data_IF_577064390959
#
_entry.id   IF_577064390959
#
_cell.length_a   1.000
_cell.length_b   1.000
_cell.length_c   1.000
_cell.angle_alpha   90.00
_cell.angle_beta   90.00
_cell.angle_gamma   90.00
#
_symmetry.space_group_name_H-M   'P 1'
#
loop_
_entity.id
_entity.type
_entity.pdbx_description
1 polymer ?
#
# COMPACT_ATOMS: atom_id res chain seq x y z
N UNK A 1 -8.26 30.39 5.71
CA UNK A 1 -7.09 29.14 5.11
C UNK A 1 -6.74 30.29 3.73
N UNK A 2 -5.55 30.90 3.84
CA UNK A 2 -5.03 31.62 2.77
C UNK A 2 -5.62 31.14 1.26
N UNK A 3 -5.60 32.33 0.77
CA UNK A 3 -6.00 31.91 -1.00
C UNK A 3 -4.76 31.78 -1.68
N UNK A 4 -3.46 31.73 -1.22
CA UNK A 4 -2.41 31.21 -1.73
C UNK A 4 -2.22 29.69 -2.01
N UNK A 5 -3.16 29.03 -0.66
CA UNK A 5 -3.38 27.42 -0.23
C UNK A 5 -4.23 26.90 -0.81
N UNK A 6 -5.47 27.05 -1.28
CA UNK A 6 -6.52 26.91 -2.01
C UNK A 6 -5.86 26.98 -3.48
N UNK A 7 -4.99 27.80 -4.29
CA UNK A 7 -4.69 27.78 -5.14
C UNK A 7 -4.10 27.20 -5.49
N UNK A 8 -2.76 26.76 -3.95
CA UNK A 8 -2.04 25.37 -4.27
C UNK A 8 -2.85 23.87 -4.65
N UNK A 9 -3.90 24.03 -3.66
CA UNK A 9 -4.61 22.60 -3.46
C UNK A 9 -5.72 22.59 -4.62
N UNK A 10 -6.02 23.15 -5.38
CA UNK A 10 -6.57 23.24 -6.74
C UNK A 10 -5.07 22.78 -7.82
N UNK A 11 -4.41 23.50 -8.00
CA UNK A 11 -3.43 22.95 -8.84
C UNK A 11 -2.91 21.52 -8.34
N UNK A 12 -3.04 20.90 -7.22
CA UNK A 12 -2.59 19.33 -6.79
C UNK A 12 -3.96 19.12 -7.26
N UNK A 13 -4.53 19.15 -7.21
CA UNK A 13 -6.18 18.62 -7.53
C UNK A 13 -6.07 18.36 -9.56
N UNK A 14 -6.23 19.26 -9.90
CA UNK A 14 -6.06 18.96 -11.53
C UNK A 14 -4.92 18.44 -11.89
N UNK A 15 -4.10 18.70 -11.22
CA UNK A 15 -2.54 17.80 -11.79
C UNK A 15 -2.44 15.83 -11.17
N UNK A 16 -3.27 16.00 -9.97
CA UNK A 16 -3.42 14.45 -9.74
C UNK A 16 -4.41 14.17 -11.07
N UNK A 17 -5.30 14.56 -11.16
CA UNK A 17 -6.54 14.17 -11.88
C UNK A 17 -5.90 13.89 -13.60
N UNK A 18 -5.31 15.00 -13.93
CA UNK A 18 -5.00 14.70 -15.48
C UNK A 18 -3.44 13.54 -15.71
N UNK A 19 -3.05 13.69 -14.59
CA UNK A 19 -1.36 12.70 -14.49
C UNK A 19 -2.67 11.09 -14.00
N UNK A 20 -3.63 10.82 -13.18
CA UNK A 20 -4.07 9.58 -13.32
C UNK A 20 -4.92 9.11 -14.79
N UNK A 21 -5.23 10.19 -15.36
CA UNK A 21 -6.27 10.07 -17.05
C UNK A 21 -5.73 10.14 -17.54
N UNK A 22 -4.54 10.54 -18.11
CA UNK A 22 -3.07 9.98 -18.64
C UNK A 22 -2.92 8.64 -19.03
N UNK A 23 -2.27 8.45 -17.43
CA UNK A 23 -1.74 6.81 -17.40
C UNK A 23 -3.24 5.91 -17.20
N UNK A 24 -4.67 6.05 -17.15
CA UNK A 24 -5.47 5.33 -17.53
C UNK A 24 -5.81 5.31 -19.00
N UNK A 25 -5.79 6.51 -19.71
CA UNK A 25 -6.13 6.06 -20.89
C UNK A 25 -4.76 5.79 -21.69
N UNK A 26 -3.79 6.10 -21.35
CA UNK A 26 -2.38 5.07 -21.90
C UNK A 26 -1.84 4.27 -21.71
N UNK A 27 -2.27 3.55 -20.38
CA UNK A 27 -1.72 2.00 -20.67
C UNK A 27 -2.60 0.69 -20.68
N UNK A 28 -2.53 0.28 -21.86
CA UNK A 28 -2.77 -0.92 -21.92
C UNK A 28 -3.21 -2.02 -20.85
N UNK A 29 -3.99 -2.11 -20.68
CA UNK A 29 -4.45 -3.89 -20.07
C UNK A 29 -3.51 -5.21 -20.35
N UNK A 30 -3.18 -5.78 -19.07
CA UNK A 30 -2.59 -7.22 -19.58
C UNK A 30 -3.29 -8.13 -20.62
N UNK A 31 -2.79 -8.39 -21.42
CA UNK A 31 -3.55 -9.56 -22.39
C UNK A 31 -3.62 -11.11 -21.56
N UNK A 32 -2.75 -11.26 -20.46
CA UNK A 32 -3.30 -12.16 -19.87
C UNK A 32 -4.19 -12.46 -18.54
N UNK A 33 -4.80 -14.05 -19.15
CA UNK A 33 -6.14 -14.19 -17.88
C UNK A 33 -7.25 -12.88 -18.43
N UNK A 34 -7.41 -12.70 -19.78
CA UNK A 34 -8.83 -12.00 -19.97
C UNK A 34 -8.50 -10.33 -19.06
N UNK A 35 -7.46 -9.59 -18.74
CA UNK A 35 -7.18 -8.68 -18.56
C UNK A 35 -7.05 -8.36 -16.88
N UNK A 36 -6.90 -9.95 -16.33
CA UNK A 36 -6.48 -10.09 -14.68
C UNK A 36 -5.05 -10.58 -14.26
N UNK A 37 -4.34 -10.65 -14.81
CA UNK A 37 -3.07 -11.32 -14.89
C UNK A 37 -2.91 -12.45 -14.08
N UNK A 38 -2.24 -13.25 -13.30
CA UNK A 38 -1.58 -14.12 -12.48
C UNK A 38 -2.71 -14.19 -11.29
N UNK A 39 -1.91 -13.20 -10.22
CA UNK A 39 -2.71 -13.45 -8.98
C UNK A 39 -4.30 -12.46 -9.02
N UNK A 40 -3.99 -11.46 -9.86
CA UNK A 40 -5.95 -10.75 -10.19
C UNK A 40 -7.04 -12.09 -11.10
N UNK A 41 -6.46 -13.07 -11.22
CA UNK A 41 -7.88 -13.57 -11.85
C UNK A 41 -8.48 -14.33 -10.19
N UNK A 42 -7.53 -14.88 -9.36
CA UNK A 42 -8.53 -14.82 -7.80
C UNK A 42 -9.10 -13.86 -7.24
N UNK A 43 -9.12 -12.48 -7.21
CA UNK A 43 -9.49 -11.29 -6.87
C UNK A 43 -10.90 -10.96 -7.78
N UNK A 44 -10.44 -11.40 -9.04
CA UNK A 44 -11.48 -11.49 -10.24
C UNK A 44 -13.22 -12.60 -9.75
N UNK A 45 -12.46 -13.31 -9.57
CA UNK A 45 -13.38 -14.52 -8.78
C UNK A 45 -13.93 -14.59 -7.93
N UNK A 46 -13.74 -14.30 -7.07
CA UNK A 46 -14.40 -13.16 -5.72
C UNK A 46 -14.96 -12.26 -6.00
N UNK A 47 -14.74 -11.13 -7.11
CA UNK A 47 -15.33 -10.20 -7.04
C UNK A 47 -16.85 -10.78 -8.12
N UNK A 48 -16.90 -11.87 -8.55
CA UNK A 48 -17.68 -12.93 -9.57
C UNK A 48 -17.65 -12.64 -10.74
N UNK A 49 -16.31 -12.82 -11.27
CA UNK A 49 -16.07 -12.74 -12.25
C UNK A 49 -16.12 -14.39 -12.66
N UNK A 50 -16.48 -14.46 -14.24
CA UNK A 50 -16.68 -16.19 -14.53
C UNK A 50 -15.36 -16.51 -15.17
N UNK A 51 -14.40 -16.87 -14.48
CA UNK A 51 -13.19 -17.03 -14.88
C UNK A 51 -12.35 -17.77 -14.80
N UNK A 52 -12.90 -19.25 -14.39
CA UNK A 52 -12.86 -20.93 -14.07
C UNK A 52 -14.06 -21.18 -14.08
N UNK A 53 -13.90 -22.60 -13.84
CA UNK A 53 -14.58 -23.57 -14.12
C UNK A 53 -15.89 -23.16 -12.55
N UNK A 54 -16.84 -23.52 -12.58
CA UNK A 54 -17.38 -23.40 -10.96
C UNK A 54 -17.07 -24.29 -10.32
N UNK A 55 -16.42 -25.58 -10.01
CA UNK A 55 -15.71 -26.03 -8.68
C UNK A 55 -14.23 -25.29 -8.54
N UNK A 56 -13.38 -25.19 -9.42
CA UNK A 56 -12.50 -24.39 -9.38
C UNK A 56 -12.44 -22.82 -8.53
N UNK A 57 -13.48 -22.24 -9.27
CA UNK A 57 -13.66 -20.94 -8.90
C UNK A 57 -14.60 -21.11 -6.91
N UNK A 58 -14.92 -22.21 -6.88
CA UNK A 58 -15.31 -22.66 -5.64
C UNK A 58 -14.43 -22.74 -4.52
N UNK A 59 -13.28 -23.35 -5.33
CA UNK A 59 -12.12 -23.63 -4.33
C UNK A 59 -11.52 -22.48 -4.28
N UNK A 60 -10.73 -21.63 -5.28
CA UNK A 60 -10.50 -20.39 -5.28
C UNK A 60 -10.66 -19.64 -4.22
N UNK A 61 -12.46 -19.42 -4.21
CA UNK A 61 -12.95 -18.75 -2.95
C UNK A 61 -12.79 -19.19 -1.58
N UNK A 62 -12.32 -20.42 -1.48
CA UNK A 62 -11.72 -21.37 -0.71
C UNK A 62 -10.33 -21.23 0.14
N UNK A 63 -9.59 -20.58 -0.46
CA UNK A 63 -8.33 -20.34 -0.56
C UNK A 63 -7.97 -19.48 0.69
N UNK A 64 -7.33 -19.71 2.21
CA UNK A 64 -6.96 -18.60 3.06
C UNK A 64 -5.05 -18.97 2.70
N UNK A 65 -4.24 -18.07 3.27
CA UNK A 65 -4.54 -16.86 4.14
C UNK A 65 -4.26 -15.79 3.13
N UNK A 66 -3.39 -15.64 2.25
CA UNK A 66 -2.76 -14.09 1.38
C UNK A 66 -4.24 -14.35 0.49
N UNK A 67 -4.82 -15.12 -0.14
CA UNK A 67 -5.75 -14.77 -1.48
C UNK A 67 -6.74 -14.20 -0.65
N UNK A 68 -7.30 -14.05 0.52
CA UNK A 68 -8.32 -13.77 1.24
C UNK A 68 -8.47 -12.21 1.45
N UNK A 69 -8.15 -11.06 0.41
CA UNK A 69 -8.32 -10.09 0.51
C UNK A 69 -9.57 -9.05 0.09
N UNK A 70 -10.56 -9.61 1.25
CA UNK A 70 -11.84 -9.33 0.49
C UNK A 70 -12.52 -8.00 0.80
N UNK A 71 -11.66 -6.25 0.77
CA UNK A 71 -12.05 -5.84 1.09
C UNK A 71 -12.25 -4.84 -0.68
N UNK A 72 -11.18 -5.18 -1.29
CA UNK A 72 -11.50 -4.57 -2.99
C UNK A 72 -12.26 -5.82 -3.39
N UNK A 73 -12.35 -7.15 -3.39
CA UNK A 73 -13.37 -7.57 -4.52
C UNK A 73 -14.53 -8.15 -4.08
N UNK A 74 -14.83 -7.37 -2.70
CA UNK A 74 -16.10 -7.20 -2.10
C UNK A 74 -16.65 -5.67 -2.60
N UNK A 75 -15.89 -4.87 -2.84
CA UNK A 75 -15.91 -3.61 -3.13
C UNK A 75 -16.39 -3.60 -5.07
N UNK A 76 -15.66 -4.68 -5.35
CA UNK A 76 -16.19 -4.33 -6.76
C UNK A 76 -17.03 -5.68 -7.29
N UNK A 77 -17.35 -6.18 -6.14
CA UNK A 77 -18.76 -7.56 -6.33
C UNK A 77 -20.13 -6.56 -6.53
N UNK A 78 -20.14 -5.24 -5.94
CA UNK A 78 -21.76 -4.71 -5.53
C UNK A 78 -21.57 -3.25 -6.74
N UNK A 79 -20.64 -2.96 -7.25
CA UNK A 79 -20.18 -1.90 -8.53
C UNK A 79 -21.46 -2.87 -9.74
N UNK A 80 -21.43 -1.48 -10.66
CA UNK A 80 -23.04 -1.93 -11.09
C UNK A 80 -22.06 -2.60 -13.22
N UNK A 81 -20.92 -2.30 -12.88
CA UNK A 81 -20.53 -3.07 -14.47
C UNK A 81 -19.75 -4.42 -14.07
N UNK A 82 -19.33 -4.96 -15.40
CA UNK A 82 -18.51 -5.85 -14.97
C UNK A 82 -17.32 -6.04 -14.31
N UNK A 83 -17.20 -6.90 -13.50
CA UNK A 83 -15.64 -6.87 -12.52
C UNK A 83 -14.63 -6.08 -13.27
N UNK A 84 -14.09 -6.08 -14.11
CA UNK A 84 -13.02 -5.68 -14.33
C UNK A 84 -12.64 -4.73 -14.44
N UNK A 85 -13.92 -3.87 -15.34
CA UNK A 85 -14.38 -2.42 -15.26
C UNK A 85 -14.46 -2.27 -13.64
N UNK A 86 -14.89 -2.37 -13.14
CA UNK A 86 -15.24 -2.13 -11.90
C UNK A 86 -13.63 -2.26 -10.92
N UNK A 87 -12.73 -3.33 -11.04
CA UNK A 87 -11.40 -2.83 -10.75
C UNK A 87 -10.66 -2.23 -11.43
N UNK A 88 -11.24 -1.59 -12.55
CA UNK A 88 -10.53 -0.32 -13.40
C UNK A 88 -11.19 1.24 -12.29
N UNK A 89 -12.50 1.29 -12.27
CA UNK A 89 -12.49 2.20 -11.92
C UNK A 89 -12.64 2.61 -10.42
N UNK A 90 -12.43 1.63 -9.61
CA UNK A 90 -11.67 1.62 -8.31
C UNK A 90 -9.94 1.51 -8.72
N UNK A 91 -9.43 1.69 -9.26
CA UNK A 91 -8.14 1.66 -9.42
C UNK A 91 -7.64 3.27 -9.72
N UNK A 92 -8.88 4.14 -10.98
CA UNK A 92 -8.49 5.04 -10.84
C UNK A 92 -8.60 5.79 -9.47
N UNK A 93 -9.86 5.56 -8.86
CA UNK A 93 -10.37 6.48 -7.57
C UNK A 93 -9.19 6.47 -6.54
N UNK A 94 -8.58 4.75 -6.37
CA UNK A 94 -7.31 5.18 -5.44
C UNK A 94 -6.23 5.52 -5.60
N UNK A 95 -5.98 6.14 -7.01
CA UNK A 95 -4.42 6.48 -7.49
C UNK A 95 -4.65 7.76 -7.70
N UNK A 96 -6.00 8.65 -8.07
CA UNK A 96 -6.47 9.52 -7.78
C UNK A 96 -6.11 10.45 -6.48
N UNK A 97 -6.84 9.73 -5.20
CA UNK A 97 -6.23 9.40 -4.19
C UNK A 97 -5.75 9.63 -3.33
N UNK A 98 -4.84 8.36 -3.79
CA UNK A 98 -3.02 8.65 -3.09
C UNK A 98 -2.28 9.54 -3.80
N UNK A 99 -2.53 9.86 -5.08
CA UNK A 99 -1.58 11.51 -5.34
C UNK A 99 -2.59 12.52 -4.65
N UNK A 100 -3.35 12.85 -4.17
CA UNK A 100 -3.77 14.09 -3.50
C UNK A 100 -3.54 13.65 -2.23
N UNK A 101 -3.40 12.56 -1.46
CA UNK A 101 -3.16 12.41 0.12
C UNK A 101 -1.43 12.31 0.08
N UNK A 102 -0.53 12.06 -0.99
CA UNK A 102 1.08 12.21 -0.71
C UNK A 102 1.00 13.58 -0.93
N UNK A 103 0.54 14.94 -1.33
CA UNK A 103 0.82 15.97 -1.87
C UNK A 103 0.50 16.32 -0.30
N UNK A 104 -0.20 16.04 0.23
CA UNK A 104 -1.07 16.52 1.26
C UNK A 104 -0.15 16.19 2.79
N UNK A 105 0.17 15.30 2.58
CA UNK A 105 1.77 14.70 3.24
C UNK A 105 2.80 15.70 3.11
N UNK A 106 3.44 15.43 1.96
CA UNK A 106 4.60 16.34 1.69
C UNK A 106 4.79 17.84 2.08
N UNK A 107 3.48 18.36 1.77
CA UNK A 107 2.91 19.74 2.81
C UNK A 107 2.88 19.94 4.24
N UNK A 108 2.69 18.81 4.66
CA UNK A 108 2.80 18.55 6.24
C UNK A 108 3.95 18.40 7.02
N UNK A 109 4.65 17.60 6.27
CA UNK A 109 5.86 17.34 6.47
C UNK A 109 6.72 19.18 6.10
N UNK A 110 6.19 19.62 5.70
CA UNK A 110 6.82 21.43 5.45
C UNK A 110 8.03 21.56 4.34
N UNK A 111 7.54 20.19 3.34
CA UNK A 111 8.30 20.51 1.92
C UNK A 111 7.86 21.82 1.19
N UNK A 112 8.31 22.31 0.16
CA UNK A 112 7.85 23.90 -0.47
C UNK A 112 6.83 23.48 -1.42
N UNK A 113 6.09 23.84 -2.12
CA UNK A 113 4.65 23.69 -2.97
C UNK A 113 5.70 22.77 -4.01
N UNK A 114 6.35 23.48 -4.60
CA UNK A 114 7.28 22.60 -5.66
C UNK A 114 8.02 21.56 -5.43
N UNK A 115 8.01 21.50 -4.08
CA UNK A 115 9.34 19.96 -3.94
C UNK A 115 8.00 19.10 -3.94
N UNK A 116 6.34 19.34 -3.72
CA UNK A 116 5.47 18.51 -3.23
C UNK A 116 5.01 17.92 -4.37
N UNK A 117 5.34 19.06 -5.61
CA UNK A 117 4.86 18.53 -6.60
C UNK A 117 5.51 17.56 -7.54
N UNK A 118 7.16 17.65 -7.67
CA UNK A 118 7.86 16.81 -7.91
C UNK A 118 8.04 15.87 -7.27
N UNK A 119 7.66 15.65 -5.99
CA UNK A 119 7.67 14.15 -5.55
C UNK A 119 6.12 13.59 -5.66
N UNK A 120 5.15 14.56 -5.89
CA UNK A 120 3.71 13.82 -6.70
C UNK A 120 4.44 13.09 -7.95
N UNK A 121 4.72 13.41 -8.65
CA UNK A 121 5.42 13.45 -10.44
C UNK A 121 6.25 12.33 -10.27
N UNK A 122 7.02 12.11 -9.33
CA UNK A 122 8.29 11.07 -8.91
C UNK A 122 7.32 9.68 -8.45
N UNK A 123 6.85 10.03 -7.81
CA UNK A 123 5.95 8.80 -6.83
C UNK A 123 4.38 8.49 -8.35
N UNK A 124 3.98 9.06 -9.04
CA UNK A 124 2.95 8.79 -10.09
C UNK A 124 3.83 8.41 -11.36
N UNK A 125 4.91 8.81 -11.71
CA UNK A 125 6.34 7.95 -12.65
C UNK A 125 6.87 6.76 -12.01
N UNK A 126 6.84 6.72 -11.36
CA UNK A 126 6.91 4.73 -10.37
C UNK A 126 6.16 3.98 -11.32
N UNK A 127 6.67 2.96 -12.11
CA UNK A 127 6.05 1.86 -12.58
C UNK A 127 4.92 1.02 -11.87
N UNK A 128 5.37 0.86 -10.50
CA UNK A 128 4.10 0.24 -9.48
C UNK A 128 3.13 0.79 -8.87
N UNK A 129 3.15 2.12 -9.18
CA UNK A 129 2.29 2.86 -8.64
C UNK A 129 0.81 3.07 -9.82
N UNK A 130 0.62 4.11 -10.83
CA UNK A 130 -0.21 4.74 -11.78
C UNK A 130 -0.09 3.23 -12.85
N UNK A 131 0.66 3.16 -13.38
CA UNK A 131 1.20 2.61 -14.26
C UNK A 131 0.51 0.56 -14.11
N UNK A 132 1.22 0.47 -12.78
CA UNK A 132 0.92 -1.00 -12.90
C UNK A 132 -0.94 -1.03 -12.41
N UNK A 133 -1.37 -0.42 -11.98
CA UNK A 133 -2.97 -0.26 -11.44
C UNK A 133 -3.67 -0.35 -12.71
N UNK A 134 -2.93 0.64 -13.62
CA UNK A 134 -3.87 0.03 -15.06
C UNK A 134 -3.43 -0.92 -15.91
N UNK A 135 -2.10 -1.45 -15.82
CA UNK A 135 -1.82 -2.54 -16.50
C UNK A 135 -2.66 -4.03 -16.32
N UNK A 136 -2.70 -4.30 -14.70
CA UNK A 136 -3.04 -5.49 -14.01
C UNK A 136 -4.09 -4.85 -13.05
N UNK A 137 -5.10 -4.44 -13.66
CA UNK A 137 -6.42 -3.52 -12.81
C UNK A 137 -6.71 -4.65 -11.46
N UNK A 138 -6.83 -6.03 -12.01
CA UNK A 138 -7.39 -6.77 -10.61
C UNK A 138 -6.38 -7.08 -9.95
N UNK A 139 -5.18 -6.32 -9.82
CA UNK A 139 -4.70 -6.65 -8.79
C UNK A 139 -5.16 -5.42 -7.32
N UNK A 140 -4.37 -5.65 -6.16
CA UNK A 140 -5.21 -4.94 -5.09
C UNK A 140 -4.09 -3.68 -4.43
N UNK A 141 -3.34 -3.48 -5.80
CA UNK A 141 -1.71 -2.73 -5.09
C UNK A 141 -2.26 -1.11 -4.79
N UNK A 142 -3.03 -0.52 -5.71
CA UNK A 142 -3.35 1.02 -6.03
C UNK A 142 -4.14 0.92 -4.54
N UNK A 143 -5.27 0.09 -3.77
CA UNK A 143 -5.87 0.55 -2.62
C UNK A 143 -4.66 0.06 -1.59
N UNK A 144 -4.10 -0.59 -1.71
CA UNK A 144 -3.27 -1.11 -0.62
C UNK A 144 -2.07 0.74 -0.67
N UNK A 145 -1.94 1.17 -1.43
CA UNK A 145 -1.07 2.34 -1.41
C UNK A 145 -2.14 3.36 -0.71
N UNK A 146 -2.81 3.29 -1.67
CA UNK A 146 -4.34 4.30 -0.99
C UNK A 146 -4.43 3.93 0.52
N UNK A 147 -4.60 2.77 1.09
CA UNK A 147 -4.52 2.70 2.42
C UNK A 147 -3.30 3.27 2.74
N UNK A 148 -2.33 3.12 2.84
CA UNK A 148 -0.87 3.11 3.74
C UNK A 148 -0.48 4.48 3.46
N UNK A 149 -0.93 5.31 2.19
CA UNK A 149 -1.22 6.73 2.66
C UNK A 149 -1.86 7.44 3.12
N UNK A 150 -3.04 7.15 3.41
CA UNK A 150 -3.95 7.44 4.26
C UNK A 150 -4.13 6.96 6.10
N UNK A 151 -3.35 5.75 6.40
CA UNK A 151 -3.00 5.76 7.26
C UNK A 151 -1.32 6.44 8.13
N UNK A 152 -0.76 7.47 6.99
CA UNK A 152 0.50 7.71 7.26
C UNK A 152 -0.16 9.54 7.35
N UNK A 153 -1.06 10.02 6.53
CA UNK A 153 -1.37 10.96 6.84
C UNK A 153 -2.96 11.58 7.91
N UNK A 154 -3.19 9.92 8.18
CA UNK A 154 -4.12 10.31 9.53
C UNK A 154 -3.38 10.04 10.32
N UNK A 155 -2.32 9.43 11.11
CA UNK A 155 -0.72 9.07 11.53
C UNK A 155 -0.37 10.81 12.00
N UNK A 156 0.06 11.51 10.55
CA UNK A 156 0.72 12.42 11.06
C UNK A 156 -0.45 13.80 11.18
N UNK A 157 -1.81 13.56 11.32
CA UNK A 157 -2.78 14.36 11.55
C UNK A 157 -3.08 14.28 13.05
N UNK A 158 -2.58 12.80 13.71
CA UNK A 158 -3.03 12.40 14.64
C UNK A 158 -4.22 12.04 14.72
N UNK A 159 -5.29 11.40 14.13
CA UNK A 159 -6.50 11.13 13.97
C UNK A 159 -6.57 10.00 14.39
N UNK A 160 -6.14 9.30 15.57
CA UNK A 160 -5.86 8.23 16.39
C UNK A 160 -7.45 7.31 16.29
N UNK A 161 -8.36 8.16 16.20
CA UNK A 161 -9.66 7.34 16.44
C UNK A 161 -10.43 6.83 15.18
N UNK A 162 -10.04 7.81 13.90
CA UNK A 162 -9.94 7.04 12.42
C UNK A 162 -8.64 6.57 12.18
N UNK A 163 -7.94 6.03 12.89
CA UNK A 163 -6.71 4.87 12.86
C UNK A 163 -7.19 3.76 13.55
N UNK A 164 -8.56 3.55 14.48
CA UNK A 164 -8.73 2.33 15.02
C UNK A 164 -9.48 1.79 14.12
N UNK A 165 -10.15 2.27 13.46
CA UNK A 165 -11.47 1.83 12.14
C UNK A 165 -10.65 1.22 11.01
N UNK A 166 -9.83 2.51 10.49
CA UNK A 166 -8.99 2.28 9.40
C UNK A 166 -7.99 0.84 9.61
N UNK A 167 -7.62 1.02 10.30
CA UNK A 167 -6.20 -0.23 10.30
C UNK A 167 -6.37 -1.46 10.01
N UNK A 168 -7.76 -2.26 10.84
CA UNK A 168 -8.90 -3.10 10.19
C UNK A 168 -8.89 -3.52 8.99
N UNK A 169 -9.62 -2.35 8.94
CA UNK A 169 -10.17 -2.22 7.04
C UNK A 169 -8.56 -2.36 6.12
N UNK A 170 -7.84 -1.54 6.55
CA UNK A 170 -6.54 -1.65 5.84
C UNK A 170 -6.19 -3.16 5.87
N UNK A 171 -6.10 -3.81 6.90
CA UNK A 171 -5.49 -5.32 7.59
C UNK A 171 -6.35 -6.26 6.59
N UNK A 172 -7.34 -5.74 6.31
CA UNK A 172 -8.58 -6.88 5.54
C UNK A 172 -8.13 -6.83 3.75
N UNK A 173 -7.80 -5.52 3.70
CA UNK A 173 -7.18 -5.05 1.94
C UNK A 173 -5.86 -6.03 1.81
N UNK A 174 -5.04 -5.65 2.78
CA UNK A 174 -4.15 -6.39 3.02
C UNK A 174 -3.05 -6.95 3.92
N UNK A 175 -2.86 -7.96 4.33
CA UNK A 175 -2.18 -8.35 5.72
C UNK A 175 -1.10 -7.56 6.23
N UNK A 176 -0.50 -6.92 5.13
CA UNK A 176 1.28 -6.17 5.59
C UNK A 176 0.41 -5.16 5.89
N UNK A 177 -0.79 -4.87 6.08
CA UNK A 177 -1.10 -3.71 6.26
C UNK A 177 -0.64 -3.42 7.90
N UNK A 178 -1.35 -4.49 8.02
CA UNK A 178 -1.54 -4.92 9.88
C UNK A 178 0.03 -4.55 10.51
N UNK A 179 1.02 -4.35 9.69
CA UNK A 179 2.12 -4.29 10.20
C UNK A 179 2.21 -3.12 10.92
N UNK A 180 1.88 -1.74 9.85
CA UNK A 180 2.23 -0.47 9.67
C UNK A 180 1.14 0.52 11.07
N UNK A 181 0.50 -0.92 11.40
CA UNK A 181 -0.13 -0.02 13.18
C UNK A 181 1.11 0.41 13.96
N UNK A 182 2.59 -0.84 14.31
CA UNK A 182 3.67 -0.52 14.67
C UNK A 182 3.98 1.25 14.33
N UNK A 183 3.72 1.59 12.98
CA UNK A 183 4.01 2.28 12.47
C UNK A 183 3.39 3.93 13.29
N UNK A 184 1.88 3.73 13.42
CA UNK A 184 0.71 3.99 13.90
C UNK A 184 1.14 4.61 15.48
N UNK A 185 1.53 3.66 16.08
CA UNK A 185 2.06 3.70 17.53
C UNK A 185 3.43 4.71 17.21
N UNK A 186 4.16 4.49 17.28
CA UNK A 186 5.26 5.02 17.03
C UNK A 186 4.81 6.81 16.99
N UNK A 187 4.49 6.91 16.15
CA UNK A 187 3.63 8.24 15.50
C UNK A 187 2.99 8.90 16.61
N UNK A 188 2.15 8.05 17.78
CA UNK A 188 0.86 7.92 18.57
C UNK A 188 1.93 8.77 19.84
N UNK A 189 3.18 8.05 20.57
CA UNK A 189 4.31 7.80 21.26
C UNK A 189 4.87 8.97 21.01
N UNK A 190 5.60 9.37 20.00
CA UNK A 190 6.16 10.79 19.46
C UNK A 190 5.14 11.66 19.92
N UNK A 191 3.65 12.02 19.52
CA UNK A 191 2.65 13.16 19.44
C UNK A 191 2.83 13.02 21.05
N UNK A 192 2.25 11.73 21.89
CA UNK A 192 2.42 12.01 23.53
C UNK A 192 2.84 12.73 24.16
N UNK A 193 4.56 12.31 23.69
CA UNK A 193 5.69 12.76 24.34
C UNK A 193 5.62 14.34 24.61
N UNK A 194 4.67 15.07 24.06
CA UNK A 194 4.52 16.50 23.73
C UNK A 194 3.03 17.00 24.61
N UNK A 195 2.21 16.04 24.88
CA UNK A 195 1.39 16.84 25.50
C UNK A 195 0.57 15.33 26.24
N UNK A 196 0.46 16.48 27.91
CA UNK A 196 0.13 15.56 28.97
C UNK A 196 -0.70 14.84 29.01
N UNK A 197 -1.03 13.86 27.79
CA UNK A 197 -2.39 12.97 28.21
C UNK A 197 -1.83 11.57 29.44
N UNK A 198 -2.36 11.09 30.26
CA UNK A 198 -2.05 10.16 30.95
C UNK A 198 -1.37 9.07 30.29
N UNK A 199 -0.73 8.36 30.58
CA UNK A 199 0.46 6.78 30.49
C UNK A 199 -0.92 6.17 29.90
N UNK A 200 -1.31 6.04 30.78
CA UNK A 200 -2.65 4.98 30.72
C UNK A 200 -3.51 5.02 29.37
N UNK A 201 -3.91 6.38 29.11
CA UNK A 201 -4.45 6.14 27.53
C UNK A 201 -3.41 6.51 26.36
N UNK A 202 -2.24 6.88 26.71
CA UNK A 202 -1.46 6.86 25.91
C UNK A 202 -1.51 4.83 25.11
N UNK A 203 -1.21 3.92 26.49
CA UNK A 203 -0.91 2.52 26.32
C UNK A 203 -2.17 1.78 25.74
N UNK A 204 -3.33 2.27 26.31
CA UNK A 204 -4.87 1.77 25.93
C UNK A 204 -4.69 2.36 24.39
N UNK A 205 -4.83 3.23 23.83
CA UNK A 205 -4.86 3.47 22.63
C UNK A 205 -3.75 2.46 21.44
N UNK A 206 -2.44 2.73 21.94
CA UNK A 206 -1.37 1.79 21.36
C UNK A 206 -1.79 0.60 20.90
N UNK A 207 -2.46 -0.19 22.39
CA UNK A 207 -2.62 -1.55 22.06
C UNK A 207 -3.92 -1.56 21.62
N UNK A 208 -5.06 -1.27 21.50
CA UNK A 208 -6.04 -0.72 20.13
C UNK A 208 -5.49 -1.06 18.80
N UNK A 209 -4.65 -0.08 18.26
CA UNK A 209 -3.96 0.12 17.20
C UNK A 209 -3.28 -1.37 16.60
N UNK A 210 -3.09 -1.96 17.55
CA UNK A 210 -1.82 -3.03 17.64
C UNK A 210 -3.34 -4.59 17.23
N UNK A 211 -3.86 -4.40 18.59
CA UNK A 211 -5.07 -5.93 18.51
C UNK A 211 -5.71 -5.82 17.38
N UNK A 212 -6.71 -4.31 17.15
CA UNK A 212 -7.42 -4.80 16.48
C UNK A 212 -7.39 -5.25 14.93
N UNK A 213 -6.28 -4.11 14.22
CA UNK A 213 -6.10 -5.38 12.24
C UNK A 213 -5.56 -6.56 12.82
N UNK A 214 -5.08 -6.84 13.89
CA UNK A 214 -4.56 -8.53 13.75
C UNK A 214 -5.61 -9.21 14.45
N UNK A 215 -6.65 -8.71 15.10
CA UNK A 215 -7.58 -9.39 15.69
C UNK A 215 -8.97 -9.64 14.34
N UNK A 216 -8.59 -8.29 13.48
CA UNK A 216 -9.72 -8.46 12.47
C UNK A 216 -8.91 -9.71 11.12
N UNK A 217 -7.93 -9.66 11.13
CA UNK A 217 -6.71 -11.11 10.30
C UNK A 217 -7.32 -12.19 11.09
N UNK A 218 -7.69 -12.36 12.60
CA UNK A 218 -7.39 -13.46 12.81
C UNK A 218 -8.92 -14.24 12.58
N UNK A 219 -9.99 -13.12 13.04
CA UNK A 219 -11.43 -13.97 12.41
C UNK A 219 -12.22 -14.25 11.14
N UNK A 220 -11.10 -13.58 10.74
CA UNK A 220 -11.15 -13.88 8.85
C UNK A 220 -10.43 -15.18 8.49
N UNK A 221 -9.43 -15.25 8.59
CA UNK A 221 -8.83 -16.33 8.69
C UNK A 221 -9.32 -17.57 9.63
N UNK A 222 -10.17 -17.61 10.68
CA UNK A 222 -10.76 -18.29 11.54
C UNK A 222 -12.12 -19.16 10.33
N UNK A 223 -12.44 -18.25 9.45
CA UNK A 223 -13.59 -18.57 8.88
C UNK A 223 -13.17 -19.26 7.50
N UNK A 224 -12.08 -19.41 7.18
CA UNK A 224 -11.85 -19.90 5.97
C UNK A 224 -10.44 -21.32 5.94
N UNK A 225 -11.48 -22.72 5.31
CA UNK A 225 -10.85 -23.75 5.17
C UNK A 225 -8.99 -23.55 5.13
N UNK A 226 -8.74 -23.88 5.50
CA UNK A 226 -7.04 -24.10 5.19
C UNK A 226 -6.73 -25.36 4.33
N UNK A 227 -6.91 -24.59 3.23
CA UNK A 227 -6.87 -25.54 2.08
C UNK A 227 -5.89 -24.81 0.77
N UNK A 228 -4.59 -24.63 1.03
CA UNK A 228 -3.60 -23.76 0.48
C UNK A 228 -2.32 -24.65 0.18
N UNK A 229 -1.76 -25.36 -0.39
CA UNK A 229 -0.65 -26.38 -0.35
C UNK A 229 0.99 -25.37 -0.81
N UNK A 230 0.52 -23.89 -1.38
CA UNK A 230 1.03 -23.31 -1.66
C UNK A 230 1.84 -22.77 -0.19
N UNK A 231 1.40 -22.66 1.04
CA UNK A 231 1.47 -21.95 2.37
C UNK A 231 1.65 -22.86 3.33
N UNK A 232 2.59 -23.77 2.77
CA UNK A 232 3.58 -24.57 4.04
C UNK A 232 4.28 -23.33 4.98
N UNK A 233 4.55 -23.07 5.88
CA UNK A 233 5.75 -22.63 6.59
C UNK A 233 7.11 -22.48 5.96
N UNK A 234 7.53 -23.89 5.21
CA UNK A 234 8.89 -24.41 4.80
C UNK A 234 8.89 -23.27 3.66
N UNK A 235 7.68 -22.77 3.26
CA UNK A 235 8.39 -22.03 1.86
C UNK A 235 8.33 -20.78 2.25
N UNK A 236 8.14 -19.98 3.54
CA UNK A 236 8.69 -18.89 4.06
C UNK A 236 10.26 -19.00 4.44
N UNK A 237 10.64 -20.02 4.75
CA UNK A 237 12.21 -20.00 5.22
C UNK A 237 12.68 -20.12 4.12
N UNK A 238 12.17 -21.11 2.54
CA UNK A 238 12.64 -20.83 1.59
C UNK A 238 12.80 -19.72 0.58
N UNK A 239 12.03 -18.67 0.49
CA UNK A 239 12.23 -17.28 1.06
C UNK A 239 13.27 -16.83 1.57
N UNK A 240 13.56 -17.31 2.84
CA UNK A 240 14.11 -16.34 3.32
C UNK A 240 15.79 -16.74 2.83
N UNK A 241 16.17 -18.31 2.43
CA UNK A 241 17.29 -18.84 1.92
C UNK A 241 17.70 -18.56 0.40
N UNK A 242 16.53 -17.96 -0.52
CA UNK A 242 16.72 -17.51 -1.71
C UNK A 242 17.57 -15.65 -1.85
N UNK A 243 17.05 -14.76 -0.58
CA UNK A 243 17.91 -13.98 -0.48
C UNK A 243 19.32 -14.30 -0.13
N UNK A 244 20.16 -15.67 -0.05
CA UNK A 244 21.42 -16.21 0.20
C UNK A 244 21.72 -16.66 -1.12
N UNK A 245 20.83 -16.67 -1.75
CA UNK A 245 21.02 -17.24 -3.15
C UNK A 245 22.16 -16.32 -3.93
N UNK A 246 23.18 -16.40 -4.92
CA UNK A 246 23.61 -15.59 -6.08
C UNK A 246 22.73 -14.68 -6.97
N UNK A 247 21.69 -15.55 -7.62
CA UNK A 247 20.75 -14.98 -8.25
C UNK A 247 19.68 -14.19 -7.57
N UNK A 248 19.64 -13.84 -6.50
CA UNK A 248 18.64 -12.50 -5.60
C UNK A 248 19.31 -11.41 -5.70
N UNK A 249 20.42 -11.11 -5.58
CA UNK A 249 20.96 -9.83 -5.87
C UNK A 249 20.91 -8.84 -7.29
N UNK A 250 21.40 -9.49 -8.12
CA UNK A 250 20.86 -9.08 -9.68
C UNK A 250 19.70 -8.52 -10.29
N UNK A 251 18.40 -9.43 -9.32
CA UNK A 251 16.93 -9.08 -9.49
C UNK A 251 16.66 -7.77 -8.31
N UNK A 252 16.81 -8.33 -7.13
CA UNK A 252 16.85 -6.66 -6.43
C UNK A 252 17.07 -5.37 -6.71
N UNK A 253 18.57 -5.89 -7.52
CA UNK A 253 19.35 -4.53 -7.98
C UNK A 253 18.58 -4.00 -8.84
N UNK A 254 18.49 -4.62 -9.74
CA UNK A 254 17.87 -4.57 -11.21
C UNK A 254 15.99 -3.82 -10.75
N UNK A 255 15.26 -4.63 -9.99
CA UNK A 255 14.09 -3.83 -9.53
C UNK A 255 14.20 -2.76 -8.51
N UNK A 256 15.50 -2.44 -8.14
CA UNK A 256 15.44 -1.00 -7.41
C UNK A 256 16.17 0.15 -8.53
N UNK A 257 16.14 -0.36 -9.38
CA UNK A 257 16.96 0.26 -10.77
C UNK A 257 15.94 0.94 -11.57
N UNK A 258 14.95 -0.32 -11.81
CA UNK A 258 14.29 -0.19 -13.21
C UNK A 258 12.42 -0.08 -12.49
N UNK A 259 12.55 -0.35 -11.32
CA UNK A 259 10.53 0.24 -11.08
C UNK A 259 10.59 1.48 -10.23
N UNK A 260 11.73 1.64 -9.68
CA UNK A 260 11.66 3.18 -8.82
C UNK A 260 12.54 4.28 -9.31
N UNK A 261 14.18 3.70 -9.97
CA UNK A 261 14.98 4.74 -10.09
C UNK A 261 15.16 5.43 -8.55
N UNK A 262 14.81 4.79 -7.49
CA UNK A 262 15.19 5.09 -6.01
C UNK A 262 16.41 5.12 -5.54
N UNK A 263 17.58 4.18 -5.85
CA UNK A 263 18.69 4.39 -5.40
C UNK A 263 19.54 5.06 -6.06
N UNK A 264 20.01 5.70 -7.37
CA UNK A 264 20.47 7.08 -7.16
C UNK A 264 19.92 8.08 -6.55
N UNK A 265 18.55 8.41 -6.32
CA UNK A 265 17.90 9.32 -5.13
C UNK A 265 18.51 8.74 -3.76
N UNK A 266 18.55 7.76 -3.52
CA UNK A 266 19.01 7.51 -1.88
C UNK A 266 20.72 7.38 -1.88
N UNK A 267 21.34 7.47 -3.07
CA UNK A 267 22.55 7.71 -2.64
C UNK A 267 22.96 9.41 -2.90
N UNK A 268 22.22 9.83 -3.48
CA UNK A 268 22.55 11.04 -3.49
C UNK A 268 22.00 12.06 -1.87
N UNK A 269 20.93 11.49 -1.17
CA UNK A 269 20.20 12.12 -0.09
C UNK A 269 20.96 12.05 0.81
N UNK A 270 22.31 10.59 1.16
CA UNK A 270 22.50 9.96 2.67
C UNK A 270 22.39 10.83 3.70
N UNK A 271 22.86 11.77 3.84
CA UNK A 271 23.45 12.80 4.82
C UNK A 271 22.16 13.39 5.88
N UNK A 272 21.17 13.78 4.81
CA UNK A 272 19.53 14.47 4.98
C UNK A 272 19.04 13.27 5.32
N UNK A 273 18.61 12.07 4.92
CA UNK A 273 17.76 11.02 5.53
C UNK A 273 18.29 10.79 6.78
N UNK A 274 19.52 10.21 6.80
CA UNK A 274 19.96 10.32 8.38
C UNK A 274 19.46 10.79 9.12
N UNK A 275 19.32 12.51 9.15
CA UNK A 275 18.60 13.50 9.79
C UNK A 275 17.18 13.18 9.86
N UNK A 276 16.61 13.66 8.23
CA UNK A 276 15.32 13.12 8.89
C UNK A 276 14.51 12.07 9.66
N UNK A 277 15.12 10.64 9.44
CA UNK A 277 14.72 9.51 10.49
C UNK A 277 15.57 9.97 12.05
N UNK A 278 16.23 10.73 12.11
CA UNK A 278 16.70 10.83 13.72
C UNK A 278 15.63 12.02 14.42
N UNK A 279 15.38 12.92 13.31
CA UNK A 279 14.26 13.83 13.96
C UNK A 279 12.50 13.43 13.95
N UNK A 280 12.95 12.48 13.23
CA UNK A 280 11.54 11.44 12.81
C UNK A 280 11.42 10.47 13.07
N UNK A 281 11.76 9.64 14.12
CA UNK A 281 12.14 8.06 14.39
C UNK A 281 10.72 7.31 13.98
N UNK A 282 9.84 7.59 14.02
CA UNK A 282 8.34 6.91 13.27
C UNK A 282 8.46 6.53 11.95
N UNK A 283 8.97 7.36 11.29
CA UNK A 283 9.54 7.26 10.07
C UNK A 283 10.75 5.61 9.57
N UNK A 284 11.49 5.69 10.63
CA UNK A 284 12.50 4.78 11.12
C UNK A 284 12.02 3.30 11.28
N UNK A 285 10.97 3.42 11.51
CA UNK A 285 10.03 2.43 12.13
C UNK A 285 9.29 1.92 10.80
N UNK A 286 8.46 2.88 10.29
CA UNK A 286 8.09 2.83 8.57
C UNK A 286 8.91 1.89 7.84
N UNK A 287 10.24 2.42 7.67
CA UNK A 287 11.17 2.21 6.98
C UNK A 287 11.41 -0.02 7.50
N UNK A 288 11.41 0.20 8.23
CA UNK A 288 11.72 -1.45 8.88
C UNK A 288 11.03 -2.52 8.63
N UNK A 289 9.46 -1.82 8.65
CA UNK A 289 8.42 -2.47 8.49
C UNK A 289 8.67 -2.57 6.65
N UNK A 290 8.73 -1.59 6.47
CA UNK A 290 8.69 -1.87 4.60
C UNK A 290 9.65 -2.48 3.86
N UNK A 291 10.98 -2.63 4.66
CA UNK A 291 12.26 -3.89 4.51
C UNK A 291 12.01 -5.21 4.84
N UNK A 292 11.50 -5.06 6.28
CA UNK A 292 10.35 -6.34 6.56
C UNK A 292 9.50 -7.03 5.26
N UNK A 293 8.69 -6.51 4.96
CA UNK A 293 7.87 -6.59 3.77
C UNK A 293 8.19 -6.94 2.30
N UNK A 294 9.76 -6.64 1.76
CA UNK A 294 10.41 -7.15 0.71
C UNK A 294 10.52 -8.29 0.75
N UNK A 295 11.30 -9.21 2.02
CA UNK A 295 11.18 -10.24 1.93
C UNK A 295 10.35 -11.73 1.83
N UNK A 296 8.91 -10.49 1.53
CA UNK A 296 7.64 -11.93 1.23
C UNK A 296 7.51 -11.82 0.21
N UNK A 297 7.25 -13.23 -0.44
CA UNK A 297 6.14 -12.77 -1.81
C UNK A 297 7.54 -13.22 -3.03
N UNK A 298 6.81 -13.73 -4.60
CA UNK A 298 8.12 -13.62 -5.65
C UNK A 298 8.27 -12.94 -6.31
N UNK A 299 7.56 -11.84 -6.23
CA UNK A 299 7.81 -10.60 -7.22
C UNK A 299 8.33 -9.51 -6.06
N UNK A 300 9.55 -9.81 -5.86
CA UNK A 300 10.34 -9.04 -5.03
C UNK A 300 9.81 -7.13 -5.71
N UNK A 301 10.24 -7.08 -6.48
CA UNK A 301 9.67 -5.31 -7.22
C UNK A 301 8.61 -4.54 -6.78
N UNK A 302 7.39 -5.37 -6.84
CA UNK A 302 6.25 -4.83 -6.24
C UNK A 302 6.48 -4.93 -4.59
N UNK A 303 7.04 -5.13 -4.14
CA UNK A 303 6.88 -5.09 -2.28
C UNK A 303 7.69 -3.61 -2.21
N UNK A 304 8.39 -3.09 -3.22
CA UNK A 304 9.29 -1.87 -3.13
C UNK A 304 7.84 -0.72 -2.57
N UNK A 305 6.83 -0.69 -3.23
CA UNK A 305 5.28 -0.03 -2.84
C UNK A 305 5.10 0.40 -1.37
N UNK A 306 5.53 -0.23 -0.61
CA UNK A 306 5.40 -0.42 1.16
C UNK A 306 6.92 0.78 1.42
N UNK A 307 7.65 0.98 0.29
CA UNK A 307 8.80 1.78 1.43
C UNK A 307 8.85 3.68 0.15
N UNK A 308 8.13 3.26 -0.87
CA UNK A 308 7.77 4.17 -1.89
C UNK A 308 7.30 5.52 -1.25
N UNK A 309 6.15 5.58 -0.48
CA UNK A 309 5.97 6.91 -0.04
C UNK A 309 7.08 7.59 1.38
N UNK A 310 8.07 6.73 1.93
CA UNK A 310 9.38 6.71 2.72
C UNK A 310 10.58 7.81 1.65
N UNK A 311 10.59 7.13 0.57
CA UNK A 311 11.86 7.48 -0.61
C UNK A 311 11.09 8.82 -1.08
N UNK A 312 9.86 9.23 -1.22
CA UNK A 312 9.48 10.46 -1.91
C UNK A 312 10.02 11.50 -0.84
N UNK A 313 9.84 11.11 0.17
CA UNK A 313 9.55 12.34 1.39
C UNK A 313 11.41 12.05 1.57
#
# INVERSE_FOLDING_TARGET
MDAKRRKEEGLAIVLAFFTTAIFFLTTPITPSNGGYDSDGLVYGVMAGARLLPPDEAAYVRRMAPWCYRIVSPGIASVLPFDPLTNFRVMAFLADFSSLLLLFQILRRLAFSPFLSVVGLLFYAGSFWTLKFSFYSPAYIDDETQFFLLLLIDATLSRRWRLLMFLLPVAALQKESLALYSFFCVAGLHAAGSRGGGGRGALLWRGALLVLLPFGALAVVRGMIEPSNPRYDPTVAFRHLAEVLSPRFWPILLQALFSGLGILPVLLLCGGAWCRFLRRRWAWGVYGVIGVACLFGGGDKARLFLYLLPLVVV
#
